data_IF_022471695952
#
_entry.id   IF_022471695952
#
_cell.length_a   1.000
_cell.length_b   1.000
_cell.length_c   1.000
_cell.angle_alpha   90.00
_cell.angle_beta   90.00
_cell.angle_gamma   90.00
#
_symmetry.space_group_name_H-M   'P 1'
#
loop_
_entity.id
_entity.type
_entity.pdbx_description
1 polymer ?
#
# COMPACT_ATOMS: atom_id res chain seq x y z
N UNK A 1 -10.85 17.10 -48.31
CA UNK A 1 -10.45 17.90 -46.68
C UNK A 1 -9.95 17.14 -45.60
N UNK A 2 -9.14 17.08 -45.31
CA UNK A 2 -7.83 16.17 -44.62
C UNK A 2 -8.24 15.31 -43.33
N UNK A 3 -8.00 14.31 -42.85
CA UNK A 3 -7.89 13.32 -41.79
C UNK A 3 -7.27 13.82 -40.73
N UNK A 4 -8.16 13.97 -39.39
CA UNK A 4 -7.19 14.25 -38.04
C UNK A 4 -6.11 13.30 -37.77
N UNK A 5 -5.31 13.12 -37.77
CA UNK A 5 -4.24 12.41 -37.36
C UNK A 5 -4.02 12.40 -36.09
N UNK A 6 -4.66 11.38 -34.88
CA UNK A 6 -3.82 11.59 -33.97
C UNK A 6 -2.17 10.66 -33.59
N UNK A 7 -1.75 11.73 -33.76
CA UNK A 7 -0.26 11.21 -33.15
C UNK A 7 -0.37 11.12 -31.96
N UNK A 8 0.41 10.18 -31.16
CA UNK A 8 1.38 10.84 -30.10
C UNK A 8 0.76 10.28 -28.42
N UNK A 9 1.07 9.29 -27.72
CA UNK A 9 1.61 8.90 -26.72
C UNK A 9 2.22 7.94 -26.42
N UNK A 10 3.55 7.89 -26.82
CA UNK A 10 4.30 6.92 -26.25
C UNK A 10 4.87 7.97 -25.63
N UNK A 11 5.54 6.82 -24.51
CA UNK A 11 6.54 7.22 -23.33
C UNK A 11 6.58 5.99 -22.02
N UNK A 12 7.42 5.08 -22.68
CA UNK A 12 8.43 4.27 -22.43
C UNK A 12 8.89 4.97 -20.57
N UNK A 13 7.96 4.24 -19.87
CA UNK A 13 8.58 4.94 -18.75
C UNK A 13 9.74 3.57 -17.80
N UNK A 14 11.05 3.99 -18.58
CA UNK A 14 11.87 2.55 -17.89
C UNK A 14 12.43 3.14 -16.57
N UNK A 15 11.74 2.82 -15.41
CA UNK A 15 11.53 2.99 -14.16
C UNK A 15 13.37 2.57 -14.32
N UNK A 16 14.40 2.96 -14.31
CA UNK A 16 15.81 2.75 -13.94
C UNK A 16 16.20 2.56 -12.26
N UNK A 17 15.75 1.27 -11.50
CA UNK A 17 16.33 0.89 -10.53
C UNK A 17 17.46 1.50 -10.25
N UNK A 18 17.59 2.35 -9.32
CA UNK A 18 19.52 3.26 -8.75
C UNK A 18 19.30 2.82 -7.55
N UNK A 19 20.14 1.79 -7.20
CA UNK A 19 20.31 1.48 -5.97
C UNK A 19 21.08 2.91 -5.33
N UNK A 20 20.70 3.21 -3.87
CA UNK A 20 21.47 4.31 -3.49
C UNK A 20 22.40 3.45 -2.93
N UNK A 21 23.96 3.60 -3.78
CA UNK A 21 24.83 3.30 -3.04
C UNK A 21 25.77 4.48 -2.17
N UNK A 22 25.31 4.55 -1.21
CA UNK A 22 25.95 5.64 -0.02
C UNK A 22 27.65 4.94 -0.31
N UNK A 23 28.49 5.58 -0.76
CA UNK A 23 30.17 5.57 -0.90
C UNK A 23 30.68 6.19 0.37
N UNK A 24 31.00 5.08 1.47
CA UNK A 24 31.47 5.47 2.67
C UNK A 24 32.58 6.32 1.99
N UNK A 25 33.15 7.05 3.06
CA UNK A 25 34.62 7.74 2.59
C UNK A 25 35.21 7.45 3.94
N UNK A 26 36.28 6.65 3.17
CA UNK A 26 37.47 6.40 4.20
C UNK A 26 37.86 6.88 5.72
N UNK A 27 38.10 5.92 6.63
CA UNK A 27 38.80 6.64 7.55
C UNK A 27 39.64 5.37 8.00
N UNK A 28 41.10 5.43 8.63
CA UNK A 28 42.07 4.39 8.24
C UNK A 28 42.62 3.83 9.30
N UNK A 29 42.95 2.31 9.31
CA UNK A 29 43.98 2.17 10.38
C UNK A 29 43.81 1.82 12.22
N UNK A 30 43.44 0.40 12.19
CA UNK A 30 44.33 -0.26 12.94
C UNK A 30 43.85 0.32 14.75
N UNK A 31 42.76 -0.53 15.61
CA UNK A 31 43.21 -1.21 17.10
C UNK A 31 41.73 -2.36 16.96
N UNK A 32 42.78 -3.68 17.18
CA UNK A 32 42.07 -4.78 17.90
C UNK A 32 41.87 -4.94 19.31
N UNK A 33 40.87 -3.93 19.93
CA UNK A 33 40.37 -4.17 21.40
C UNK A 33 39.67 -5.13 21.12
N UNK A 34 39.96 -6.53 21.95
CA UNK A 34 39.62 -7.64 22.13
C UNK A 34 38.58 -7.13 23.69
N UNK A 35 37.53 -7.02 23.24
CA UNK A 35 36.66 -7.55 24.52
C UNK A 35 35.77 -8.66 24.03
N UNK A 36 36.50 -9.51 24.90
CA UNK A 36 36.04 -10.99 25.08
C UNK A 36 35.00 -10.92 26.23
N UNK A 37 34.25 -11.54 26.05
CA UNK A 37 32.99 -12.15 26.63
C UNK A 37 31.43 -11.74 26.39
N UNK A 38 31.27 -12.17 25.66
CA UNK A 38 30.08 -12.88 25.45
C UNK A 38 28.75 -12.93 26.90
N UNK A 39 28.28 -11.63 26.02
CA UNK A 39 27.17 -11.97 27.52
C UNK A 39 26.59 -13.09 27.98
N UNK A 40 27.00 -13.65 28.96
CA UNK A 40 26.36 -15.20 29.00
C UNK A 40 24.51 -14.62 29.23
N UNK A 41 24.19 -14.90 28.22
CA UNK A 41 22.71 -14.57 28.39
C UNK A 41 22.30 -16.05 28.63
N UNK A 42 22.44 -16.56 30.41
CA UNK A 42 21.62 -16.92 30.81
C UNK A 42 20.02 -17.35 30.46
N UNK A 43 19.48 -18.04 29.67
CA UNK A 43 18.25 -18.69 28.11
C UNK A 43 18.10 -19.40 29.92
N UNK A 44 17.86 -19.56 30.58
CA UNK A 44 16.67 -20.48 31.46
C UNK A 44 16.26 -20.85 30.56
N UNK A 45 15.13 -22.09 30.89
CA UNK A 45 14.06 -22.63 30.07
C UNK A 45 13.04 -21.75 30.37
N UNK A 46 13.01 -20.47 30.54
CA UNK A 46 11.87 -19.42 30.62
C UNK A 46 12.03 -18.33 29.03
N UNK A 47 13.16 -18.16 29.04
CA UNK A 47 13.62 -17.31 28.14
C UNK A 47 13.01 -17.81 26.20
N UNK A 48 12.56 -18.48 26.20
CA UNK A 48 11.61 -19.03 24.91
C UNK A 48 10.12 -19.03 24.82
N UNK A 49 9.72 -18.50 25.48
CA UNK A 49 8.31 -18.24 25.39
C UNK A 49 8.69 -16.94 24.66
N UNK A 50 8.54 -16.44 23.25
CA UNK A 50 8.63 -15.55 22.41
C UNK A 50 7.54 -15.21 22.47
N UNK A 51 7.08 -14.05 23.17
CA UNK A 51 5.84 -13.27 22.83
C UNK A 51 4.89 -12.90 21.09
N UNK A 52 3.97 -13.81 20.58
CA UNK A 52 3.47 -13.73 19.66
C UNK A 52 2.62 -12.55 18.99
N UNK A 53 3.36 -11.40 18.40
CA UNK A 53 3.13 -10.15 17.71
C UNK A 53 2.26 -10.32 16.40
N UNK A 54 0.93 -9.74 16.62
CA UNK A 54 0.57 -9.93 16.00
C UNK A 54 0.35 -8.65 14.84
N UNK A 55 0.25 -8.77 13.30
CA UNK A 55 0.79 -7.72 12.67
C UNK A 55 -0.57 -6.64 13.11
N UNK A 56 0.01 -5.44 12.58
CA UNK A 56 -1.17 -4.06 13.35
C UNK A 56 -1.96 -4.26 11.76
N UNK A 57 -3.41 -4.13 12.26
CA UNK A 57 -4.36 -4.23 11.00
C UNK A 57 -4.45 -2.33 11.00
N UNK A 58 -4.19 -1.81 9.80
CA UNK A 58 -4.38 -0.21 9.68
C UNK A 58 -4.37 0.23 7.87
N UNK A 59 -3.84 -0.90 6.94
CA UNK A 59 -3.71 -0.80 5.61
C UNK A 59 -5.72 -0.51 5.28
N UNK A 60 -6.39 -1.05 5.78
CA UNK A 60 -7.89 -1.61 4.87
C UNK A 60 -8.35 -0.74 3.47
N UNK A 61 -7.77 0.98 4.31
CA UNK A 61 -8.14 1.23 3.27
C UNK A 61 -6.91 2.08 2.30
N UNK A 62 -7.09 1.72 0.97
CA UNK A 62 -6.17 2.32 0.10
C UNK A 62 -6.46 2.76 -0.86
N UNK A 63 -7.09 4.29 -1.12
CA UNK A 63 -7.12 5.16 -2.18
C UNK A 63 -6.84 4.42 -3.07
N UNK A 64 -8.15 4.43 -4.68
CA UNK A 64 -8.29 3.78 -5.86
C UNK A 64 -9.13 4.30 -6.67
N UNK A 65 -9.57 5.46 -7.19
CA UNK A 65 -11.10 6.24 -7.59
C UNK A 65 -10.93 5.24 -8.50
N UNK A 66 -10.58 4.34 -9.30
CA UNK A 66 -11.05 3.17 -10.16
C UNK A 66 -11.74 2.33 -10.06
N UNK A 67 -11.20 1.77 -8.62
CA UNK A 67 -11.86 0.84 -7.77
C UNK A 67 -12.98 1.41 -7.05
N UNK A 68 -13.19 2.06 -6.73
CA UNK A 68 -13.76 2.87 -5.94
C UNK A 68 -15.01 3.36 -6.31
N UNK A 69 -15.33 3.95 -7.94
CA UNK A 69 -16.36 4.29 -9.26
C UNK A 69 -16.67 2.52 -9.74
N UNK A 70 -15.71 1.49 -9.44
CA UNK A 70 -16.76 0.65 -10.43
C UNK A 70 -17.29 -0.23 -9.52
N UNK A 71 -16.39 -0.25 -8.34
CA UNK A 71 -17.43 -1.23 -7.16
C UNK A 71 -18.59 -0.45 -6.40
N UNK A 72 -18.29 0.46 -6.29
CA UNK A 72 -19.69 1.86 -5.60
C UNK A 72 -19.96 2.69 -5.86
N UNK A 73 -19.93 3.13 -7.53
CA UNK A 73 -20.69 4.17 -8.24
C UNK A 73 -21.92 3.93 -8.36
N UNK A 74 -22.75 4.94 -9.23
CA UNK A 74 -23.89 4.74 -9.30
C UNK A 74 -23.94 3.67 -10.49
N UNK A 75 -23.70 3.96 -11.44
CA UNK A 75 -24.14 2.50 -12.74
C UNK A 75 -23.87 0.87 -11.82
N UNK A 76 -23.15 0.82 -11.14
CA UNK A 76 -22.79 -0.16 -10.24
C UNK A 76 -23.98 -0.70 -9.61
N UNK A 77 -24.60 0.01 -8.78
CA UNK A 77 -25.54 0.43 -8.13
C UNK A 77 -27.19 0.04 -8.98
N UNK A 78 -26.83 0.31 -10.42
CA UNK A 78 -28.45 0.27 -11.18
C UNK A 78 -28.71 -0.99 -11.61
N UNK A 79 -27.06 -1.72 -11.79
CA UNK A 79 -27.25 -3.15 -12.70
C UNK A 79 -27.40 -4.04 -12.22
N UNK A 80 -27.94 -4.02 -10.89
CA UNK A 80 -28.42 -4.76 -10.02
C UNK A 80 -29.96 -4.45 -9.28
N UNK A 81 -30.73 -5.85 -9.71
CA UNK A 81 -32.26 -5.17 -8.46
C UNK A 81 -32.05 -5.03 -7.36
N UNK A 82 -31.09 -5.92 -6.51
CA UNK A 82 -30.61 -6.05 -5.08
C UNK A 82 -30.48 -4.80 -4.69
N UNK A 83 -29.05 -3.60 -5.46
CA UNK A 83 -28.37 -3.00 -5.54
C UNK A 83 -29.38 -1.76 -5.72
N UNK A 84 -30.21 -1.75 -6.73
CA UNK A 84 -30.74 -0.44 -7.26
C UNK A 84 -32.00 -0.31 -5.98
N UNK A 85 -32.66 -1.14 -5.38
CA UNK A 85 -33.45 -0.89 -4.27
C UNK A 85 -32.67 -0.09 -3.02
N UNK A 86 -31.35 -0.47 -2.43
CA UNK A 86 -30.84 0.60 -2.00
C UNK A 86 -30.70 1.66 -1.93
N UNK A 87 -30.20 2.47 -3.32
CA UNK A 87 -30.74 4.26 -3.72
C UNK A 87 -32.29 4.45 -3.86
N UNK A 88 -32.95 3.57 -3.94
CA UNK A 88 -34.20 4.31 -3.45
C UNK A 88 -34.55 4.47 -2.15
N UNK A 89 -34.03 2.92 -1.15
CA UNK A 89 -34.08 3.61 0.24
C UNK A 89 -33.05 4.49 0.32
N UNK A 90 -32.07 4.91 -0.06
CA UNK A 90 -31.08 6.39 0.32
C UNK A 90 -32.23 7.59 0.23
N UNK A 91 -32.55 7.57 -0.83
CA UNK A 91 -33.50 8.48 -1.61
C UNK A 91 -34.55 8.80 -0.81
N UNK A 92 -35.25 7.60 -0.33
CA UNK A 92 -36.56 7.90 0.60
C UNK A 92 -36.20 8.06 1.92
N UNK A 93 -34.90 8.38 2.12
CA UNK A 93 -34.35 8.48 3.60
C UNK A 93 -33.99 9.99 3.71
N UNK A 94 -33.78 10.42 2.48
CA UNK A 94 -32.92 11.94 2.24
C UNK A 94 -31.86 12.29 2.01
N UNK A 95 -30.86 11.05 1.81
CA UNK A 95 -29.56 10.95 1.66
C UNK A 95 -29.05 12.10 0.37
N UNK A 96 -28.39 13.03 0.95
CA UNK A 96 -27.73 14.13 -0.22
C UNK A 96 -27.11 13.09 -1.07
N UNK A 97 -26.43 12.71 -0.90
CA UNK A 97 -25.23 11.33 -1.50
C UNK A 97 -25.90 9.92 -2.06
N UNK A 98 -26.07 9.54 -3.26
CA UNK A 98 -26.84 8.31 -2.70
C UNK A 98 -26.08 7.21 -3.06
N UNK A 99 -24.57 7.26 -3.87
CA UNK A 99 -24.08 6.77 -4.33
C UNK A 99 -22.64 7.48 -4.47
N UNK A 100 -21.43 6.46 -4.84
CA UNK A 100 -19.86 7.40 -4.37
C UNK A 100 -19.84 8.12 -6.08
#
# INVERSE_FOLDING_TARGET
MSLVSFYGRSILAQGINKPLVLKSLLSPVGVPTSNSIVSSMNNGPLSAIEQRRWKSRGNTYQPSTLKRKRKFGFLARLKDKFKSKMIKTRKDKGRWYLSH
#
